data_IF_384343332734
#
_entry.id   IF_384343332734
#
_cell.length_a   1.000
_cell.length_b   1.000
_cell.length_c   1.000
_cell.angle_alpha   90.00
_cell.angle_beta   90.00
_cell.angle_gamma   90.00
#
_symmetry.space_group_name_H-M   'P 1'
#
loop_
_entity.id
_entity.type
_entity.pdbx_description
1 polymer ?
#
# COMPACT_ATOMS: atom_id res chain seq x y z
N UNK A 1 -19.30 3.93 -11.19
CA UNK A 1 -18.46 4.05 -10.18
C UNK A 1 -17.88 5.15 -10.03
N UNK A 2 -17.33 5.30 -8.57
CA UNK A 2 -16.59 6.50 -8.16
C UNK A 2 -15.33 6.34 -8.87
N UNK A 3 -14.42 6.59 -9.34
CA UNK A 3 -12.64 6.45 -9.68
C UNK A 3 -12.15 7.11 -8.76
N UNK A 4 -10.94 5.97 -8.26
CA UNK A 4 -10.25 6.20 -6.83
C UNK A 4 -9.02 5.19 -7.04
N UNK A 5 -8.85 5.51 -8.80
CA UNK A 5 -7.56 5.10 -8.69
C UNK A 5 -6.55 6.34 -9.73
N UNK A 6 -7.18 7.29 -10.27
CA UNK A 6 -7.13 8.89 -10.74
C UNK A 6 -5.94 8.28 -12.22
N UNK A 7 -6.18 7.53 -12.62
CA UNK A 7 -5.41 7.16 -14.26
C UNK A 7 -5.60 8.22 -14.61
N UNK A 8 -7.15 8.80 -15.13
CA UNK A 8 -7.29 9.78 -15.89
C UNK A 8 -5.66 10.73 -16.41
N UNK A 9 -5.81 11.33 -14.75
CA UNK A 9 -4.92 12.45 -14.07
C UNK A 9 -3.54 11.81 -14.66
N UNK A 10 -3.47 10.44 -14.45
CA UNK A 10 -1.93 10.23 -15.02
C UNK A 10 -1.90 10.72 -16.61
N UNK A 11 -2.74 10.38 -17.55
CA UNK A 11 -2.99 9.95 -18.53
C UNK A 11 -3.04 11.29 -18.94
N UNK A 12 -3.70 12.09 -18.37
CA UNK A 12 -3.66 13.83 -18.86
C UNK A 12 -2.04 14.34 -19.05
N UNK A 13 -1.51 13.83 -17.94
CA UNK A 13 -0.29 14.45 -17.45
C UNK A 13 0.66 14.10 -18.41
N UNK A 14 0.49 12.95 -19.39
CA UNK A 14 2.06 12.09 -20.02
C UNK A 14 1.91 13.38 -21.33
N UNK A 15 1.62 13.76 -22.41
CA UNK A 15 1.93 14.67 -22.63
C UNK A 15 2.73 15.47 -22.28
N UNK A 16 2.47 16.33 -21.60
CA UNK A 16 3.40 17.33 -21.11
C UNK A 16 4.93 16.91 -20.32
N UNK A 17 5.06 15.40 -19.72
CA UNK A 17 6.33 14.72 -19.48
C UNK A 17 6.94 14.61 -20.78
N UNK A 18 6.40 13.87 -21.40
CA UNK A 18 6.75 13.72 -23.08
C UNK A 18 7.86 14.81 -23.86
N UNK A 19 6.72 15.98 -23.82
CA UNK A 19 7.35 17.50 -24.56
C UNK A 19 9.01 17.80 -23.42
N UNK A 20 8.47 18.21 -22.24
CA UNK A 20 9.64 18.82 -21.68
C UNK A 20 10.72 17.61 -21.05
N UNK A 21 10.51 16.23 -21.35
CA UNK A 21 11.83 15.78 -20.88
C UNK A 21 12.59 14.30 -22.38
N UNK A 22 11.25 14.24 -22.93
CA UNK A 22 11.55 12.64 -24.05
C UNK A 22 11.93 11.71 -23.38
N UNK A 23 11.69 11.01 -24.21
CA UNK A 23 12.38 8.96 -24.22
C UNK A 23 11.97 9.04 -22.88
N UNK A 24 10.70 9.11 -22.78
CA UNK A 24 10.54 8.62 -21.55
C UNK A 24 8.73 7.51 -21.94
N UNK A 25 8.55 6.47 -21.53
CA UNK A 25 7.58 5.38 -21.54
C UNK A 25 6.85 5.16 -20.10
N UNK A 26 5.48 4.69 -20.05
CA UNK A 26 4.75 4.81 -18.86
C UNK A 26 4.27 2.92 -18.72
N UNK A 27 4.39 2.37 -17.88
CA UNK A 27 3.57 1.15 -18.07
C UNK A 27 2.66 0.62 -16.70
N UNK A 28 1.47 1.00 -17.22
CA UNK A 28 0.17 0.91 -16.30
C UNK A 28 0.23 -0.42 -16.33
N UNK A 29 0.47 -0.71 -14.58
CA UNK A 29 0.29 -2.21 -14.66
C UNK A 29 -0.90 -2.42 -13.55
N UNK A 30 -1.73 -3.57 -13.85
CA UNK A 30 -2.93 -4.05 -13.02
C UNK A 30 -4.37 -4.66 -13.91
N UNK A 31 -4.92 -5.48 -13.52
CA UNK A 31 -6.27 -5.73 -13.79
C UNK A 31 -7.07 -4.47 -14.58
N UNK A 32 -8.26 -4.58 -14.99
CA UNK A 32 -9.08 -3.73 -15.59
C UNK A 32 -10.16 -4.24 -14.17
N UNK A 33 -10.34 -3.89 -13.59
CA UNK A 33 -11.48 -4.03 -11.96
C UNK A 33 -12.35 -3.50 -12.88
N UNK A 34 -12.37 -2.36 -13.56
CA UNK A 34 -13.49 -1.66 -14.04
C UNK A 34 -13.38 -1.50 -15.66
N UNK A 35 -13.30 -2.51 -16.77
CA UNK A 35 -13.37 -2.79 -17.69
C UNK A 35 -13.80 -1.58 -18.66
N UNK A 36 -14.94 -0.56 -18.06
CA UNK A 36 -15.66 0.57 -19.00
C UNK A 36 -14.51 1.83 -18.65
N UNK A 37 -13.95 1.60 -16.97
CA UNK A 37 -13.17 3.07 -16.89
C UNK A 37 -11.97 2.60 -17.55
N UNK A 38 -11.00 1.19 -18.26
CA UNK A 38 -9.96 1.11 -18.73
C UNK A 38 -10.37 1.66 -20.38
N UNK A 39 -11.42 1.13 -20.27
CA UNK A 39 -11.73 1.45 -22.07
C UNK A 39 -11.81 3.43 -22.26
N UNK A 40 -12.21 3.75 -21.85
CA UNK A 40 -12.44 5.24 -21.25
C UNK A 40 -11.01 5.79 -21.61
N UNK A 41 -9.69 4.86 -20.51
CA UNK A 41 -8.67 5.35 -20.47
C UNK A 41 -7.53 5.11 -21.61
N UNK A 42 -7.94 3.92 -21.88
CA UNK A 42 -7.40 3.24 -23.67
C UNK A 42 -7.90 4.47 -24.74
N UNK A 43 -9.10 4.57 -24.70
CA UNK A 43 -9.66 5.60 -25.70
C UNK A 43 -9.03 6.95 -25.81
N UNK A 44 -8.69 8.18 -24.61
CA UNK A 44 -7.90 8.46 -24.47
C UNK A 44 -6.72 9.14 -24.74
N UNK A 45 -5.94 7.56 -24.33
CA UNK A 45 -4.62 7.55 -24.90
C UNK A 45 -4.96 7.61 -26.40
N UNK A 46 -5.49 6.90 -26.96
CA UNK A 46 -5.51 7.12 -28.41
C UNK A 46 -6.06 8.31 -29.36
N UNK A 47 -6.60 9.41 -28.69
CA UNK A 47 -7.30 10.14 -28.94
C UNK A 47 -6.55 11.28 -28.54
N UNK A 48 -5.72 11.34 -27.70
CA UNK A 48 -4.04 12.21 -27.45
C UNK A 48 -3.01 11.65 -28.35
N UNK A 49 -3.03 10.43 -29.56
CA UNK A 49 -1.61 9.78 -30.09
C UNK A 49 -0.39 9.81 -28.99
N UNK A 50 -0.23 9.09 -28.02
CA UNK A 50 0.31 8.58 -26.64
C UNK A 50 0.48 7.01 -26.90
N UNK A 51 -0.43 6.33 -27.84
CA UNK A 51 -0.09 5.13 -27.56
C UNK A 51 0.80 4.18 -27.83
N UNK A 52 2.50 5.16 -28.33
CA UNK A 52 3.76 4.53 -28.66
C UNK A 52 4.14 4.60 -27.06
N UNK A 53 3.65 5.62 -26.28
CA UNK A 53 4.26 5.75 -24.93
C UNK A 53 3.49 5.55 -23.80
N UNK A 54 2.78 4.35 -23.49
CA UNK A 54 2.07 3.65 -22.73
C UNK A 54 1.82 2.40 -23.44
N UNK A 55 2.33 1.35 -22.26
CA UNK A 55 2.37 0.17 -22.06
C UNK A 55 0.89 -0.25 -20.68
N UNK A 56 -0.08 -1.07 -21.51
CA UNK A 56 -0.99 -1.77 -20.87
C UNK A 56 -0.85 -2.89 -20.58
N UNK A 57 -0.22 -4.06 -19.46
CA UNK A 57 0.28 -4.99 -19.99
C UNK A 57 -1.01 -5.74 -19.12
N UNK A 58 -1.58 -5.04 -18.13
CA UNK A 58 -3.09 -6.11 -17.57
C UNK A 58 -2.41 -6.70 -16.38
N UNK A 59 -2.26 -7.46 -15.84
CA UNK A 59 -2.41 -8.18 -14.67
C UNK A 59 -0.99 -8.74 -15.39
N UNK A 60 -0.03 -8.53 -14.02
CA UNK A 60 1.39 -9.36 -14.03
C UNK A 60 1.73 -9.73 -12.74
N UNK A 61 2.60 -11.05 -12.89
CA UNK A 61 3.25 -11.37 -11.48
C UNK A 61 4.82 -11.17 -11.25
N UNK A 62 5.48 -10.36 -12.10
CA UNK A 62 6.52 -10.17 -12.18
C UNK A 62 7.37 -8.44 -11.54
N UNK A 63 6.06 -8.00 -11.15
CA UNK A 63 6.26 -6.51 -10.41
C UNK A 63 7.45 -6.38 -9.88
N UNK A 64 8.35 -6.95 -9.12
CA UNK A 64 9.81 -6.55 -9.02
C UNK A 64 10.48 -6.40 -9.69
N UNK A 65 10.41 -7.38 -10.81
CA UNK A 65 11.14 -7.07 -12.22
C UNK A 65 10.70 -5.48 -12.89
N UNK A 66 9.84 -5.82 -13.14
CA UNK A 66 9.04 -4.14 -13.77
C UNK A 66 9.35 -3.30 -12.91
N UNK A 67 9.39 -3.13 -11.22
CA UNK A 67 10.09 -2.41 -10.32
C UNK A 67 11.37 -1.84 -10.51
N UNK A 68 12.38 -3.24 -10.73
CA UNK A 68 13.59 -2.70 -10.54
C UNK A 68 14.10 -2.04 -11.83
N UNK A 69 13.27 -2.28 -13.42
CA UNK A 69 13.91 -1.46 -14.33
C UNK A 69 12.98 -0.40 -14.52
N UNK A 70 12.13 0.10 -13.84
CA UNK A 70 11.42 1.55 -14.01
C UNK A 70 12.34 2.19 -13.18
N UNK A 71 12.37 3.93 -13.72
CA UNK A 71 13.25 4.87 -13.04
C UNK A 71 12.25 5.62 -11.98
N UNK A 72 11.13 5.86 -11.70
CA UNK A 72 10.17 6.50 -11.52
C UNK A 72 9.15 5.52 -11.14
N UNK A 73 8.10 5.50 -9.93
CA UNK A 73 6.84 5.00 -9.71
C UNK A 73 5.55 6.22 -9.20
N UNK A 74 4.63 5.79 -9.82
CA UNK A 74 3.70 6.59 -9.48
C UNK A 74 2.49 6.23 -8.81
N UNK A 75 1.35 7.11 -8.01
CA UNK A 75 0.37 6.71 -7.34
C UNK A 75 -0.22 8.13 -7.72
N UNK A 76 -1.56 8.01 -8.83
CA UNK A 76 -2.59 9.20 -9.20
C UNK A 76 -3.48 8.91 -8.30
N UNK A 77 -4.04 8.18 -7.65
CA UNK A 77 -4.83 7.84 -6.67
C UNK A 77 -5.76 9.17 -5.80
N UNK A 78 -7.50 9.05 -6.25
CA UNK A 78 -7.74 10.05 -5.63
C UNK A 78 -7.91 9.52 -4.36
N UNK A 79 -8.43 8.32 -3.51
CA UNK A 79 -8.77 7.67 -2.52
C UNK A 79 -7.64 6.35 -2.25
N UNK A 80 -6.80 6.12 -1.38
CA UNK A 80 -6.15 5.23 -0.94
C UNK A 80 -6.28 4.92 0.25
N UNK A 81 -6.12 3.87 1.24
CA UNK A 81 -5.97 3.52 2.14
C UNK A 81 -4.47 3.05 2.91
N UNK A 82 -4.09 2.18 2.27
CA UNK A 82 -3.05 1.40 2.29
C UNK A 82 -2.19 1.10 1.09
N UNK A 83 -1.75 2.05 0.61
CA UNK A 83 -1.26 0.88 -0.98
C UNK A 83 0.24 0.34 -0.78
N UNK A 84 -0.28 -0.76 -1.23
CA UNK A 84 0.89 -1.82 -0.96
C UNK A 84 2.17 -1.53 -2.08
N UNK A 85 1.54 -1.76 -2.95
CA UNK A 85 2.50 -1.35 -4.03
C UNK A 85 3.36 0.54 -4.42
N UNK A 86 2.83 1.08 -3.47
CA UNK A 86 3.96 2.13 -3.04
C UNK A 86 5.09 2.03 -2.16
N UNK A 87 4.24 1.01 -1.24
CA UNK A 87 5.63 0.36 -0.17
C UNK A 87 6.51 -0.42 -1.45
N UNK A 88 6.00 -1.06 -1.86
CA UNK A 88 6.72 -2.21 -2.96
C UNK A 88 7.94 -1.50 -3.55
N UNK A 89 7.41 -0.50 -4.59
CA UNK A 89 8.21 0.60 -5.00
C UNK A 89 8.96 1.31 -4.39
N UNK A 90 8.75 2.10 -3.14
CA UNK A 90 9.71 2.59 -2.16
C UNK A 90 10.84 1.51 -1.52
N UNK A 91 10.58 0.46 -1.20
CA UNK A 91 11.33 -0.57 -1.01
C UNK A 91 12.18 -1.55 -2.04
N UNK A 92 11.86 -1.36 -2.90
CA UNK A 92 12.77 -1.54 -4.60
C UNK A 92 13.81 -0.20 -4.80
N UNK A 93 13.64 0.97 -3.72
CA UNK A 93 14.30 2.44 -3.90
C UNK A 93 14.07 3.22 -5.45
N UNK A 94 12.87 3.49 -5.68
CA UNK A 94 12.39 4.04 -6.68
C UNK A 94 12.07 5.15 -6.05
N UNK A 95 12.55 6.43 -6.69
CA UNK A 95 11.58 7.61 -5.82
C UNK A 95 9.74 7.46 -6.57
N UNK A 96 9.56 7.84 -5.88
CA UNK A 96 7.95 8.03 -5.94
C UNK A 96 7.05 9.27 -6.21
N UNK A 97 6.06 9.20 -7.13
CA UNK A 97 5.34 10.51 -6.75
C UNK A 97 3.80 9.90 -6.57
N UNK A 98 3.43 10.52 -5.45
CA UNK A 98 1.67 9.98 -4.94
C UNK A 98 1.20 10.95 -4.55
N UNK A 99 -0.53 10.78 -4.63
CA UNK A 99 -1.30 11.83 -4.46
C UNK A 99 -1.54 12.25 -2.92
N UNK A 100 -1.80 13.24 -2.50
CA UNK A 100 -2.69 13.07 -1.05
C UNK A 100 -3.80 12.95 -1.06
N UNK A 101 -4.10 11.81 -0.94
CA UNK A 101 -5.40 10.92 -0.92
C UNK A 101 -5.36 9.74 0.81
N UNK A 102 -4.89 9.76 1.34
CA UNK A 102 -4.96 9.31 2.52
C UNK A 102 -3.62 8.48 2.91
N UNK A 103 -3.72 7.21 3.03
CA UNK A 103 -2.46 6.50 2.94
C UNK A 103 -1.35 6.70 2.36
N UNK A 104 -1.07 7.29 1.24
CA UNK A 104 0.30 7.90 1.04
C UNK A 104 0.93 9.03 2.15
N UNK A 105 0.32 9.95 2.48
CA UNK A 105 0.74 10.67 3.33
C UNK A 105 1.51 10.26 4.62
N UNK A 106 0.92 9.15 4.83
CA UNK A 106 1.72 8.35 6.31
C UNK A 106 3.21 7.65 5.82
N UNK A 107 2.73 7.56 4.25
CA UNK A 107 4.23 6.74 3.59
C UNK A 107 5.40 7.70 3.22
N UNK A 108 4.78 8.53 2.75
CA UNK A 108 5.89 9.97 1.85
C UNK A 108 6.31 10.69 2.44
N UNK A 109 7.08 11.01 2.87
CA UNK A 109 8.07 11.81 3.34
C UNK A 109 8.79 13.66 2.41
N UNK A 110 7.24 14.24 2.07
CA UNK A 110 7.50 15.29 0.85
C UNK A 110 9.19 15.52 0.70
N UNK A 111 9.83 15.76 -0.55
CA UNK A 111 11.05 16.44 -1.14
C UNK A 111 12.18 15.65 -0.04
N UNK A 112 11.77 14.09 0.55
CA UNK A 112 12.74 13.47 1.25
C UNK A 112 12.41 11.90 0.71
N UNK A 113 11.55 11.11 0.45
CA UNK A 113 11.35 9.99 0.15
C UNK A 113 10.52 9.77 -0.88
N UNK A 114 10.25 11.13 -1.80
CA UNK A 114 9.45 11.00 -2.85
C UNK A 114 8.43 12.70 -2.95
N UNK A 115 7.80 12.95 -3.93
CA UNK A 115 7.02 13.65 -3.61
C UNK A 115 5.17 14.01 -3.37
N UNK A 116 4.47 14.26 -2.88
CA UNK A 116 2.96 14.58 -2.57
C UNK A 116 2.66 15.83 -3.14
N UNK A 117 1.67 15.23 -4.38
CA UNK A 117 0.66 16.54 -4.87
C UNK A 117 -0.87 16.18 -4.68
N UNK A 118 -1.27 16.98 -5.36
CA UNK A 118 -3.02 17.26 -5.04
C UNK A 118 -3.39 16.31 -5.89
N UNK A 119 -4.50 15.18 -5.24
CA UNK A 119 -5.41 14.72 -6.57
C UNK A 119 -6.09 15.05 -7.15
N UNK A 120 -6.03 14.57 -8.80
CA UNK A 120 -7.13 15.38 -9.45
C UNK A 120 -6.43 16.56 -10.37
N UNK A 121 -4.95 16.37 -10.01
CA UNK A 121 -4.62 17.88 -11.01
C UNK A 121 -2.87 16.47 -12.07
N UNK A 122 -3.46 16.95 -13.09
CA UNK A 122 -2.62 16.66 -14.07
C UNK A 122 -1.25 17.05 -13.54
N UNK A 123 -1.55 18.48 -14.11
CA UNK A 123 -0.32 19.25 -14.21
C UNK A 123 0.36 19.39 -13.02
N UNK A 124 -0.05 18.94 -11.63
CA UNK A 124 0.75 18.60 -10.65
C UNK A 124 1.75 17.62 -10.41
N UNK A 125 0.64 15.79 -10.96
CA UNK A 125 1.61 14.90 -11.38
C UNK A 125 2.56 14.97 -12.50
N UNK A 126 2.06 15.92 -13.65
CA UNK A 126 3.30 16.36 -14.55
C UNK A 126 4.67 16.87 -14.24
N UNK A 127 4.18 18.18 -13.33
CA UNK A 127 5.47 18.65 -12.76
C UNK A 127 6.50 17.82 -12.00
N UNK A 128 5.79 16.67 -11.23
CA UNK A 128 6.59 15.95 -9.90
C UNK A 128 7.37 15.04 -10.51
N UNK A 129 7.10 14.67 -11.31
CA UNK A 129 7.23 13.56 -12.68
C UNK A 129 8.78 14.60 -13.41
N UNK A 130 8.44 15.12 -13.91
CA UNK A 130 8.95 16.07 -14.75
C UNK A 130 10.74 16.75 -13.81
N UNK A 131 10.31 17.19 -12.46
CA UNK A 131 11.44 17.13 -12.06
C UNK A 131 12.24 15.54 -11.00
N UNK A 132 11.55 15.11 -10.97
CA UNK A 132 12.49 13.64 -10.89
C UNK A 132 13.15 13.35 -12.06
N UNK A 133 12.18 13.22 -13.29
CA UNK A 133 13.38 13.23 -14.50
C UNK A 133 14.46 13.95 -14.72
N UNK A 134 14.38 15.07 -14.41
CA UNK A 134 15.43 16.32 -14.87
C UNK A 134 16.60 16.25 -13.68
N UNK A 135 16.35 15.90 -12.50
CA UNK A 135 16.93 15.95 -11.39
C UNK A 135 17.21 14.39 -10.64
N UNK A 136 18.04 13.48 -11.88
CA UNK A 136 18.20 12.35 -11.21
C UNK A 136 18.90 11.91 -10.00
N UNK A 137 19.80 13.18 -9.61
CA UNK A 137 20.60 12.30 -8.36
C UNK A 137 19.74 12.60 -7.23
N UNK A 138 18.92 13.57 -7.26
CA UNK A 138 17.55 13.88 -6.13
C UNK A 138 17.03 13.15 -6.06
N UNK A 139 16.49 12.03 -7.37
CA UNK A 139 15.28 11.15 -7.50
C UNK A 139 15.97 9.93 -6.95
N UNK A 140 16.91 9.73 -7.27
CA UNK A 140 18.26 8.50 -6.57
C UNK A 140 18.42 8.45 -4.85
N UNK A 141 18.27 10.40 -4.39
CA UNK A 141 18.66 10.05 -3.30
C UNK A 141 17.37 10.10 -2.53
N UNK A 142 16.24 10.10 -3.13
CA UNK A 142 14.79 9.86 -2.60
C UNK A 142 14.20 8.37 -2.51
N UNK A 143 14.72 7.89 -3.73
CA UNK A 143 14.33 6.27 -3.91
C UNK A 143 15.24 5.59 -2.46
N UNK A 144 16.11 6.19 -2.29
CA UNK A 144 17.39 5.35 -0.90
C UNK A 144 16.76 5.88 0.53
N UNK A 145 16.27 7.22 0.45
CA UNK A 145 15.87 7.19 1.66
C UNK A 145 14.40 6.33 2.00
N UNK A 146 13.64 6.39 0.65
CA UNK A 146 12.09 5.94 0.33
C UNK A 146 12.81 4.27 1.10
N UNK A 147 13.24 3.44 0.16
CA UNK A 147 13.53 2.81 0.90
C UNK A 147 14.53 2.17 2.60
N UNK A 148 14.95 3.02 2.79
CA UNK A 148 15.35 3.13 4.22
C UNK A 148 14.65 3.15 5.27
N UNK A 149 13.38 4.21 4.65
CA UNK A 149 11.92 4.85 5.70
C UNK A 149 11.30 3.34 5.41
N UNK A 150 11.29 2.69 4.50
CA UNK A 150 10.28 1.02 4.23
C UNK A 150 10.71 0.46 5.44
N UNK A 151 11.97 0.08 5.39
CA UNK A 151 12.67 -0.80 6.60
C UNK A 151 12.35 -0.41 7.87
N UNK A 152 12.65 1.03 8.09
CA UNK A 152 12.17 1.20 9.25
C UNK A 152 10.85 1.60 10.34
N UNK A 153 9.91 2.01 9.45
CA UNK A 153 8.60 2.35 9.60
C UNK A 153 7.89 1.38 9.08
N UNK A 154 7.99 0.52 7.94
CA UNK A 154 6.95 -0.83 7.42
C UNK A 154 7.46 -1.88 7.49
N UNK A 155 8.54 -2.50 7.99
CA UNK A 155 9.20 -3.60 8.00
C UNK A 155 8.13 -4.71 8.71
N UNK A 156 7.79 -5.90 8.50
CA UNK A 156 7.54 -6.57 8.93
C UNK A 156 8.03 -6.68 10.45
N UNK A 157 9.16 -6.78 10.73
CA UNK A 157 9.91 -7.00 12.39
C UNK A 157 9.47 -5.53 13.19
N UNK A 158 9.24 -4.53 12.54
CA UNK A 158 9.13 -3.56 13.18
C UNK A 158 7.38 -3.49 13.35
N UNK A 159 6.50 -3.72 12.70
CA UNK A 159 4.93 -4.40 13.16
C UNK A 159 5.14 -5.15 13.73
N UNK A 160 5.51 -6.76 14.08
CA UNK A 160 5.68 -7.01 14.64
C UNK A 160 5.85 -6.58 16.25
N UNK A 161 6.76 -6.02 16.24
CA UNK A 161 7.66 -5.56 17.80
C UNK A 161 6.06 -4.60 18.28
N UNK A 162 6.03 -3.46 17.38
CA UNK A 162 4.85 -2.52 17.66
C UNK A 162 3.53 -3.50 18.00
N UNK A 163 2.99 -4.46 17.79
CA UNK A 163 2.03 -4.92 17.64
C UNK A 163 2.40 -6.07 19.39
N UNK A 164 3.14 -6.54 19.57
CA UNK A 164 3.61 -7.34 20.76
C UNK A 164 4.03 -6.13 22.05
N UNK A 165 4.25 -4.97 22.14
CA UNK A 165 3.95 -3.82 22.54
C UNK A 165 2.83 -2.74 22.92
N UNK A 166 1.98 -2.87 22.43
CA UNK A 166 0.41 -2.33 22.21
C UNK A 166 -0.44 -3.62 23.13
N UNK A 167 0.00 -5.26 22.33
CA UNK A 167 -0.49 -6.17 23.27
C UNK A 167 0.19 -5.87 25.03
N UNK A 168 0.98 -5.92 24.98
CA UNK A 168 1.79 -5.85 26.25
C UNK A 168 0.99 -4.98 27.21
N UNK A 169 0.58 -3.61 27.11
CA UNK A 169 0.10 -2.66 26.97
C UNK A 169 -1.42 -2.59 27.86
N UNK A 170 -2.11 -3.35 26.98
CA UNK A 170 -3.65 -3.76 27.23
C UNK A 170 -3.82 -4.72 28.13
N UNK A 171 -2.49 -5.15 27.80
CA UNK A 171 -2.52 -6.62 29.53
C UNK A 171 -2.41 -5.92 30.68
N UNK A 172 -1.71 -4.71 30.86
CA UNK A 172 -1.12 -4.24 31.85
C UNK A 172 -2.43 -3.43 32.45
N UNK A 173 -3.05 -2.73 31.55
CA UNK A 173 -4.18 -1.46 32.22
C UNK A 173 -5.49 -2.25 32.33
N UNK A 174 -5.76 -3.95 32.31
CA UNK A 174 -6.47 -4.70 32.43
C UNK A 174 -6.77 -4.70 33.96
N UNK A 175 -7.98 -4.25 34.26
CA UNK A 175 -8.26 -4.75 35.88
C UNK A 175 -8.12 -6.30 35.96
N UNK A 176 -7.41 -6.54 37.82
CA UNK A 176 -7.19 -7.85 37.98
C UNK A 176 -9.31 -8.58 38.50
N UNK A 177 -9.36 -9.70 37.75
CA UNK A 177 -10.17 -10.49 37.39
C UNK A 177 -11.29 -10.16 35.82
N UNK A 178 -10.57 -9.30 34.75
CA UNK A 178 -10.79 -9.17 33.45
C UNK A 178 -10.09 -10.88 32.50
N UNK A 179 -10.44 -11.13 31.50
CA UNK A 179 -9.67 -12.03 30.60
C UNK A 179 -8.38 -11.74 31.45
N UNK A 180 -7.23 -12.14 31.90
CA UNK A 180 -5.66 -11.87 31.94
C UNK A 180 -5.59 -11.83 30.66
N UNK A 181 -5.21 -10.41 30.39
CA UNK A 181 -5.32 -9.95 29.27
C UNK A 181 -4.06 -10.70 27.96
N UNK A 182 -3.46 -11.30 28.69
CA UNK A 182 -2.16 -12.44 28.26
C UNK A 182 -2.69 -13.50 27.50
N UNK A 183 -4.16 -13.97 28.25
CA UNK A 183 -4.77 -15.38 27.13
C UNK A 183 -4.95 -14.83 26.18
N UNK A 184 -5.90 -13.49 26.09
CA UNK A 184 -6.32 -13.14 24.58
C UNK A 184 -5.31 -12.78 24.08
N UNK A 185 -4.64 -11.80 24.50
CA UNK A 185 -2.95 -11.50 23.67
C UNK A 185 -2.39 -13.10 22.87
N UNK A 186 -1.86 -14.13 23.70
CA UNK A 186 -1.71 -15.26 23.22
C UNK A 186 -2.35 -16.13 21.65
N UNK A 187 -4.13 -15.57 22.01
CA UNK A 187 -4.80 -16.63 21.35
C UNK A 187 -4.86 -15.53 20.00
N UNK A 188 -4.82 -13.88 20.21
CA UNK A 188 -3.90 -13.65 19.02
C UNK A 188 -2.89 -13.42 18.07
N UNK A 189 -2.09 -13.83 18.84
CA UNK A 189 -0.16 -14.05 18.81
C UNK A 189 -0.65 -15.11 18.01
N UNK A 190 -1.29 -16.55 18.12
CA UNK A 190 -1.45 -17.69 17.81
C UNK A 190 -1.81 -17.48 16.25
N UNK A 191 -2.96 -16.39 16.22
CA UNK A 191 -4.01 -16.18 14.95
C UNK A 191 -2.90 -15.86 14.03
N UNK A 192 -2.24 -14.76 14.31
CA UNK A 192 -1.57 -13.87 13.03
C UNK A 192 -0.62 -15.02 13.25
N UNK A 193 0.74 -15.50 13.29
CA UNK A 193 1.72 -16.86 13.10
C UNK A 193 0.74 -17.60 12.20
N UNK A 194 -0.01 -18.45 12.85
CA UNK A 194 -0.84 -18.99 11.65
C UNK A 194 -1.60 -18.14 10.41
N UNK A 195 -1.83 -17.44 10.56
CA UNK A 195 -1.91 -16.59 9.03
C UNK A 195 -0.86 -16.72 8.20
N UNK A 196 0.48 -16.28 8.46
CA UNK A 196 1.53 -15.85 8.01
C UNK A 196 2.15 -16.96 7.81
N UNK A 197 2.14 -18.38 8.30
CA UNK A 197 2.78 -19.48 7.98
C UNK A 197 2.24 -20.25 6.88
N UNK A 198 3.07 -19.80 5.60
CA UNK A 198 2.94 -20.00 4.72
C UNK A 198 2.64 -21.65 4.30
N UNK A 199 3.88 -22.41 5.15
CA UNK A 199 4.05 -24.38 4.82
C UNK A 199 3.39 -24.75 5.66
N UNK A 200 2.06 -24.77 6.20
CA UNK A 200 0.23 -25.58 6.75
C UNK A 200 -0.17 -25.74 5.37
N UNK A 201 -0.74 -26.96 4.79
CA UNK A 201 -1.52 -26.90 3.79
C UNK A 201 -3.14 -26.46 4.29
N UNK A 202 -3.59 -25.57 3.52
CA UNK A 202 -4.99 -24.84 4.01
C UNK A 202 -6.18 -25.40 4.82
N UNK A 203 -6.15 -26.66 4.21
CA UNK A 203 -7.25 -27.28 5.54
C UNK A 203 -6.36 -27.70 6.67
N UNK A 204 -5.77 -28.02 7.00
CA UNK A 204 -5.24 -27.72 8.40
C UNK A 204 -4.97 -26.49 9.07
N UNK A 205 -4.54 -25.55 8.61
CA UNK A 205 -4.62 -24.53 8.62
C UNK A 205 -6.12 -23.28 9.57
N UNK A 206 -7.03 -23.81 8.28
CA UNK A 206 -8.14 -23.32 8.65
C UNK A 206 -9.22 -24.27 9.96
N UNK A 207 -8.41 -25.51 10.07
CA UNK A 207 -9.08 -26.54 11.02
C UNK A 207 -8.26 -25.46 12.58
N UNK A 208 -6.81 -25.38 12.35
CA UNK A 208 -6.41 -24.90 13.57
C UNK A 208 -7.27 -23.24 14.44
N UNK A 209 -7.34 -22.49 12.68
CA UNK A 209 -8.01 -21.02 13.19
C UNK A 209 -9.24 -21.00 13.50
N UNK A 210 -9.78 -21.99 13.22
CA UNK A 210 -11.19 -22.11 13.90
C UNK A 210 -11.26 -22.71 15.30
N UNK A 211 -10.45 -23.15 15.67
CA UNK A 211 -10.55 -23.87 17.33
C UNK A 211 -9.75 -22.95 17.97
N UNK A 212 -9.10 -21.81 17.57
CA UNK A 212 -8.53 -20.93 18.55
C UNK A 212 -9.81 -19.43 18.13
N UNK A 213 -10.33 -19.06 16.89
CA UNK A 213 -11.75 -18.55 16.99
C UNK A 213 -12.61 -18.68 18.04
N UNK A 214 -12.91 -20.02 17.90
CA UNK A 214 -13.83 -20.50 19.30
C UNK A 214 -13.20 -20.47 20.10
N UNK A 215 -12.17 -20.46 21.01
CA UNK A 215 -11.77 -20.32 22.19
C UNK A 215 -11.64 -18.62 22.13
N UNK A 216 -11.52 -17.99 21.25
CA UNK A 216 -11.74 -16.51 21.74
C UNK A 216 -13.13 -16.24 21.72
N UNK A 217 -13.87 -16.30 21.15
CA UNK A 217 -15.36 -15.82 21.37
C UNK A 217 -16.05 -17.01 22.59
N UNK A 218 -15.38 -17.78 23.21
CA UNK A 218 -15.89 -18.49 24.55
C UNK A 218 -15.51 -17.57 25.40
N UNK A 219 -14.11 -17.09 25.51
CA UNK A 219 -13.77 -16.51 26.32
C UNK A 219 -14.09 -15.07 26.33
N UNK A 220 -14.40 -14.24 25.47
CA UNK A 220 -15.77 -13.12 25.64
C UNK A 220 -16.99 -13.49 26.08
N UNK A 221 -17.92 -14.42 25.33
CA UNK A 221 -18.99 -14.78 25.73
C UNK A 221 -18.92 -14.71 26.71
N UNK A 222 -18.62 -15.75 28.03
CA UNK A 222 -18.77 -15.95 28.92
C UNK A 222 -18.36 -15.33 29.77
N UNK A 223 -17.47 -13.89 29.62
CA UNK A 223 -16.87 -12.72 30.27
C UNK A 223 -17.85 -11.73 30.49
N UNK A 224 -18.53 -11.71 29.07
CA UNK A 224 -19.95 -10.26 28.78
C UNK A 224 -20.78 -10.98 29.76
N UNK A 225 -21.16 -11.82 29.50
CA UNK A 225 -22.49 -12.84 30.75
C UNK A 225 -22.09 -12.48 31.91
N UNK A 226 -21.00 -12.62 32.17
CA UNK A 226 -20.81 -11.98 34.19
C UNK A 226 -20.96 -10.70 34.25
N UNK A 227 -20.33 -9.96 33.51
CA UNK A 227 -20.79 -8.64 33.43
C UNK A 227 -21.82 -7.85 33.48
N UNK A 228 -23.11 -7.75 32.37
CA UNK A 228 -24.28 -8.22 32.34
C UNK A 228 -25.13 -8.27 33.70
N UNK A 229 -25.13 -9.43 34.08
CA UNK A 229 -25.14 -9.86 35.43
C UNK A 229 -24.92 -9.35 36.41
N UNK A 230 -24.01 -8.28 36.93
CA UNK A 230 -23.86 -7.39 38.29
C UNK A 230 -24.29 -5.68 38.17
N UNK A 231 -24.80 -5.73 37.10
CA UNK A 231 -26.01 -4.52 36.56
C UNK A 231 -27.33 -4.46 37.22
#
# INVERSE_FOLDING_TARGET
MIETKGYQYLVEAIPGVISRCGGVHFIIVGAAIDEALYGEIRSSIEKMGIGKYVSFPGRRNDIPKILRDADLFIIPSVKEAFPLSLLEAMASGKPVVATRCGGPEEMVVEGETGYLVSPRSADAIEDAIVKMLKDRDRARYMGENGRRRVRESFGLDTFIKRWEELYKDVLADTPAGSPNGREVAEIILDLFKLSGNKGLNSVRRNEQLEGLRSKLRRTFLYKLYKLLRRG
#
